data_IF_810910298231
#
_entry.id   IF_810910298231
#
_cell.length_a   1.000
_cell.length_b   1.000
_cell.length_c   1.000
_cell.angle_alpha   90.00
_cell.angle_beta   90.00
_cell.angle_gamma   90.00
#
_symmetry.space_group_name_H-M   'P 1'
#
loop_
_entity.id
_entity.type
_entity.pdbx_description
1 polymer ?
#
# COMPACT_ATOMS: atom_id res chain seq x y z
N UNK A 1 -8.04 -11.03 -28.81
CA UNK A 1 -6.46 -11.42 -28.74
C UNK A 1 -6.06 -11.14 -27.07
N UNK A 2 -5.17 -11.82 -26.54
CA UNK A 2 -4.75 -11.89 -25.11
C UNK A 2 -4.20 -10.57 -25.15
N UNK A 3 -4.36 -9.46 -24.04
CA UNK A 3 -4.00 -8.31 -24.27
C UNK A 3 -2.48 -8.30 -23.69
N UNK A 4 -2.16 -9.34 -22.59
CA UNK A 4 -0.96 -9.73 -21.93
C UNK A 4 -0.33 -11.16 -22.63
N UNK A 5 1.01 -11.55 -22.86
CA UNK A 5 1.66 -12.45 -23.03
C UNK A 5 1.44 -13.67 -21.57
N UNK A 6 1.24 -14.32 -21.82
CA UNK A 6 0.84 -15.81 -20.91
C UNK A 6 2.48 -16.39 -20.44
N UNK A 7 3.23 -16.61 -20.85
CA UNK A 7 4.83 -16.86 -20.55
C UNK A 7 5.47 -15.35 -19.54
N UNK A 8 6.34 -16.15 -18.80
CA UNK A 8 7.41 -15.02 -18.46
C UNK A 8 8.84 -14.68 -18.73
N UNK A 9 8.72 -13.68 -19.07
CA UNK A 9 9.80 -12.78 -18.83
C UNK A 9 10.91 -12.97 -18.13
N UNK A 10 11.76 -13.72 -18.64
CA UNK A 10 12.87 -13.79 -17.81
C UNK A 10 13.71 -12.83 -17.98
N UNK A 11 14.51 -11.91 -16.81
CA UNK A 11 15.12 -10.78 -16.56
C UNK A 11 16.51 -11.20 -15.97
N UNK A 12 17.48 -11.23 -16.33
CA UNK A 12 18.68 -11.30 -16.07
C UNK A 12 19.63 -9.84 -15.72
N UNK A 13 18.92 -9.65 -14.28
CA UNK A 13 19.99 -8.16 -13.72
C UNK A 13 21.23 -7.78 -14.15
N UNK A 14 21.97 -7.27 -14.78
CA UNK A 14 23.26 -7.00 -14.35
C UNK A 14 23.93 -6.10 -12.66
N UNK A 15 24.43 -6.94 -12.03
CA UNK A 15 24.81 -6.34 -10.98
C UNK A 15 25.86 -5.39 -10.56
N UNK A 16 25.84 -4.68 -12.04
CA UNK A 16 26.72 -3.24 -11.88
C UNK A 16 26.40 -2.04 -12.29
N UNK A 17 24.98 -2.23 -13.07
CA UNK A 17 24.22 -1.19 -13.81
C UNK A 17 23.04 -0.97 -12.59
N UNK A 18 22.41 0.08 -13.35
CA UNK A 18 20.85 0.28 -13.12
C UNK A 18 20.44 -0.26 -13.43
N UNK A 19 19.19 -1.50 -13.14
CA UNK A 19 18.64 -2.03 -13.37
C UNK A 19 16.50 -1.97 -13.85
N UNK A 20 16.70 -0.32 -13.25
CA UNK A 20 15.49 0.11 -12.89
C UNK A 20 14.57 0.29 -14.29
N UNK A 21 15.52 0.82 -15.11
CA UNK A 21 14.91 1.01 -16.39
C UNK A 21 14.93 0.37 -17.37
N UNK A 22 15.52 -1.04 -17.58
CA UNK A 22 15.20 -2.35 -18.15
C UNK A 22 13.97 -2.90 -17.40
N UNK A 23 13.68 -2.85 -16.31
CA UNK A 23 12.24 -3.55 -16.10
C UNK A 23 11.62 -2.30 -16.22
N UNK A 24 11.29 -1.18 -16.14
CA UNK A 24 10.08 -0.48 -16.77
C UNK A 24 10.08 -0.77 -18.10
N UNK A 25 10.90 -0.87 -18.85
CA UNK A 25 10.93 -1.36 -20.27
C UNK A 25 10.07 -2.77 -20.79
N UNK A 26 10.84 -3.38 -19.97
CA UNK A 26 9.38 -4.94 -20.51
C UNK A 26 8.46 -4.68 -20.17
N UNK A 27 7.89 -3.79 -18.48
CA UNK A 27 6.39 -3.56 -18.51
C UNK A 27 5.60 -3.38 -20.14
N UNK A 28 6.28 -2.04 -20.58
CA UNK A 28 5.89 -0.93 -21.55
C UNK A 28 5.82 -2.24 -23.06
N UNK A 29 6.73 -2.86 -22.94
CA UNK A 29 6.85 -3.93 -23.83
C UNK A 29 5.33 -5.12 -23.64
N UNK A 30 4.70 -5.06 -22.69
CA UNK A 30 3.68 -5.65 -22.51
C UNK A 30 3.94 -7.30 -21.48
N UNK A 31 4.84 -7.31 -21.13
CA UNK A 31 5.01 -8.44 -20.29
C UNK A 31 4.85 -8.27 -18.77
N UNK A 32 3.52 -8.95 -17.96
CA UNK A 32 2.59 -9.14 -17.00
C UNK A 32 3.91 -9.61 -15.85
N UNK A 33 4.23 -11.30 -15.94
CA UNK A 33 5.02 -11.41 -15.37
C UNK A 33 6.63 -11.67 -15.55
N UNK A 34 6.89 -11.01 -14.79
CA UNK A 34 8.61 -10.79 -14.45
C UNK A 34 9.23 -11.92 -13.87
N UNK A 35 9.89 -12.78 -13.87
CA UNK A 35 10.86 -13.58 -13.19
C UNK A 35 12.70 -13.15 -13.50
N UNK A 36 12.58 -12.66 -12.29
CA UNK A 36 14.26 -12.10 -12.14
C UNK A 36 15.15 -13.24 -12.02
N UNK A 37 15.96 -13.56 -12.75
CA UNK A 37 16.94 -14.64 -13.11
C UNK A 37 18.49 -13.87 -12.69
N UNK A 38 18.53 -13.47 -11.37
CA UNK A 38 19.72 -13.57 -10.43
C UNK A 38 19.77 -13.32 -9.50
N UNK A 39 20.70 -13.10 -8.27
CA UNK A 39 20.74 -13.35 -7.11
C UNK A 39 20.20 -11.49 -6.47
N UNK A 40 21.27 -10.86 -6.96
CA UNK A 40 20.93 -9.59 -6.74
C UNK A 40 20.50 -8.71 -8.29
N UNK A 41 19.58 -7.52 -7.62
CA UNK A 41 19.14 -6.54 -8.91
C UNK A 41 19.10 -5.10 -8.53
N UNK A 42 20.55 -4.42 -8.59
CA UNK A 42 20.64 -2.92 -8.08
C UNK A 42 19.44 -1.96 -9.31
N UNK A 43 18.81 -0.94 -8.40
CA UNK A 43 17.79 0.19 -9.01
C UNK A 43 18.63 1.14 -8.14
N UNK A 44 19.04 2.02 -9.12
CA UNK A 44 19.76 3.54 -8.86
C UNK A 44 18.33 4.40 -9.62
N UNK A 45 17.15 3.94 -10.19
CA UNK A 45 16.21 4.77 -10.43
C UNK A 45 14.78 3.97 -10.22
N UNK A 46 13.97 4.56 -9.74
CA UNK A 46 12.53 4.56 -9.02
C UNK A 46 12.26 3.22 -10.22
N UNK A 47 11.30 2.30 -9.87
CA UNK A 47 10.52 1.33 -11.03
C UNK A 47 9.41 1.57 -11.04
N UNK A 48 8.32 2.45 -11.76
CA UNK A 48 7.41 2.85 -12.32
C UNK A 48 6.54 1.08 -12.82
N UNK A 49 6.03 0.82 -12.12
CA UNK A 49 4.55 -0.04 -12.78
C UNK A 49 3.28 0.25 -13.42
N UNK A 50 3.58 1.71 -13.56
CA UNK A 50 2.75 2.26 -14.07
C UNK A 50 3.10 2.23 -15.51
N UNK A 51 1.49 2.29 -16.48
CA UNK A 51 1.91 2.92 -17.75
C UNK A 51 2.65 4.64 -17.85
N UNK A 52 3.19 5.10 -18.94
CA UNK A 52 3.40 6.47 -18.95
C UNK A 52 2.42 7.47 -19.13
N UNK A 53 1.19 6.97 -19.08
CA UNK A 53 0.18 7.86 -18.91
C UNK A 53 -0.66 7.71 -17.24
N UNK A 54 -0.14 7.26 -16.83
CA UNK A 54 -0.20 6.76 -15.10
C UNK A 54 -1.37 5.74 -15.01
N UNK A 55 -1.70 5.01 -15.93
CA UNK A 55 -2.47 3.77 -15.71
C UNK A 55 -2.04 2.53 -15.30
N UNK A 56 -2.72 2.17 -14.29
CA UNK A 56 -2.05 1.01 -13.40
C UNK A 56 -1.71 -0.80 -14.74
N UNK A 57 -0.87 -1.11 -14.56
CA UNK A 57 -1.17 -2.38 -15.21
C UNK A 57 -1.95 -3.69 -14.69
N UNK A 58 -2.77 -3.85 -14.55
CA UNK A 58 -3.28 -4.99 -13.90
C UNK A 58 -2.78 -6.27 -13.91
N UNK A 59 -2.83 -7.51 -13.32
CA UNK A 59 -1.94 -9.04 -13.42
C UNK A 59 -0.88 -8.89 -13.26
N UNK A 60 0.07 -7.80 -12.33
CA UNK A 60 1.29 -8.22 -12.74
C UNK A 60 1.81 -9.12 -11.54
N UNK A 61 2.83 -9.79 -12.22
CA UNK A 61 3.58 -11.26 -11.15
C UNK A 61 5.28 -11.15 -11.04
N UNK A 62 5.47 -10.12 -10.30
CA UNK A 62 6.93 -10.30 -10.16
C UNK A 62 7.89 -11.43 -8.80
N UNK A 63 8.92 -11.86 -9.55
CA UNK A 63 9.24 -12.86 -8.43
C UNK A 63 10.49 -13.19 -9.42
N UNK A 64 11.12 -14.03 -8.42
CA UNK A 64 12.22 -15.14 -9.01
C UNK A 64 12.10 -15.81 -9.79
N UNK A 65 13.29 -16.25 -10.71
CA UNK A 65 13.39 -17.19 -11.58
C UNK A 65 13.08 -18.31 -11.10
N UNK A 66 12.87 -19.61 -11.20
CA UNK A 66 13.02 -20.93 -10.75
C UNK A 66 14.27 -21.23 -10.35
N UNK A 67 14.67 -21.96 -8.80
CA UNK A 67 15.85 -22.08 -8.60
C UNK A 67 16.80 -20.86 -7.67
N UNK A 68 16.05 -19.87 -7.57
CA UNK A 68 16.46 -18.89 -6.97
C UNK A 68 15.14 -18.42 -5.77
N UNK A 69 15.88 -18.33 -4.30
CA UNK A 69 14.45 -18.22 -3.77
C UNK A 69 14.27 -17.09 -3.38
N UNK A 70 15.34 -16.27 -3.09
CA UNK A 70 14.91 -14.68 -2.93
C UNK A 70 15.98 -13.80 -4.02
N UNK A 71 15.69 -12.58 -4.28
CA UNK A 71 16.21 -11.34 -5.18
C UNK A 71 16.58 -10.14 -4.12
N UNK A 72 17.83 -10.04 -4.15
CA UNK A 72 18.16 -8.86 -3.28
C UNK A 72 17.83 -7.41 -4.35
N UNK A 73 17.25 -6.30 -3.90
CA UNK A 73 16.99 -5.07 -4.45
C UNK A 73 17.92 -4.48 -3.72
N UNK A 74 19.04 -4.12 -4.35
CA UNK A 74 19.84 -3.03 -3.84
C UNK A 74 18.89 -1.74 -4.01
N UNK A 75 19.06 -0.66 -3.38
CA UNK A 75 18.08 0.69 -3.85
C UNK A 75 19.20 1.44 -3.48
N UNK A 76 20.45 1.51 -2.84
CA UNK A 76 21.23 2.38 -2.69
C UNK A 76 21.53 3.63 -3.83
N UNK A 77 21.32 3.67 -4.88
CA UNK A 77 21.31 4.20 -5.99
C UNK A 77 20.08 5.16 -5.79
N UNK A 78 19.40 4.93 -5.32
CA UNK A 78 17.65 6.17 -5.48
C UNK A 78 17.87 7.21 -4.15
N UNK A 79 18.27 6.59 -3.05
CA UNK A 79 18.63 7.51 -2.10
C UNK A 79 16.65 7.71 -1.41
N UNK A 80 17.19 9.30 -0.76
CA UNK A 80 15.82 9.65 -0.34
C UNK A 80 15.92 11.40 -0.68
N UNK A 81 14.68 12.04 -0.58
CA UNK A 81 14.89 13.70 -1.24
C UNK A 81 15.40 14.03 -0.10
N UNK A 82 16.53 14.78 0.00
CA UNK A 82 17.30 15.89 0.85
C UNK A 82 16.54 16.88 1.32
N UNK A 83 15.69 17.16 0.78
CA UNK A 83 14.82 18.48 1.06
C UNK A 83 13.44 18.01 2.15
N UNK A 84 13.16 17.19 1.84
CA UNK A 84 11.80 16.21 2.95
C UNK A 84 12.25 14.16 2.33
N UNK A 85 12.77 14.32 3.65
CA UNK A 85 13.52 12.28 3.35
C UNK A 85 12.25 11.57 3.62
N UNK A 86 10.96 12.49 3.61
CA UNK A 86 10.02 11.80 3.62
C UNK A 86 9.08 11.50 2.47
N UNK A 87 9.49 11.80 1.40
CA UNK A 87 8.49 12.33 0.24
C UNK A 87 8.88 10.70 -0.68
N UNK A 88 7.49 10.42 -0.92
CA UNK A 88 7.27 8.92 -1.04
C UNK A 88 7.82 8.83 -3.09
N UNK A 89 7.97 9.77 -3.66
CA UNK A 89 8.51 9.87 -4.95
C UNK A 89 9.85 9.17 -5.06
N UNK A 90 10.62 8.94 -3.96
CA UNK A 90 11.75 8.66 -4.01
C UNK A 90 11.53 6.72 -3.10
N UNK A 91 10.65 6.19 -3.77
CA UNK A 91 10.30 4.77 -3.69
C UNK A 91 10.80 4.02 -4.60
N UNK A 92 11.45 2.45 -4.09
CA UNK A 92 12.49 1.74 -4.92
C UNK A 92 11.59 0.75 -5.92
N UNK A 93 10.35 0.26 -5.47
CA UNK A 93 8.97 -0.18 -6.69
C UNK A 93 7.86 1.07 -6.15
N UNK A 94 7.34 1.86 -7.28
CA UNK A 94 6.21 2.17 -7.30
C UNK A 94 4.84 2.10 -8.06
N UNK A 95 4.10 1.82 -7.49
CA UNK A 95 3.06 1.37 -8.19
C UNK A 95 1.50 2.23 -7.80
N UNK A 96 0.96 2.86 -8.40
CA UNK A 96 0.19 3.77 -8.14
C UNK A 96 -1.21 3.42 -8.98
N UNK A 97 -2.34 3.45 -8.31
CA UNK A 97 -4.10 3.75 -8.80
C UNK A 97 -4.00 5.03 -9.62
N UNK A 98 -4.58 4.98 -11.23
CA UNK A 98 -5.01 6.52 -11.31
C UNK A 98 -6.15 6.80 -11.23
N UNK A 99 -5.68 8.33 -10.28
CA UNK A 99 -6.94 8.99 -9.33
C UNK A 99 -7.36 10.66 -10.51
N UNK A 100 -8.50 10.63 -10.70
CA UNK A 100 -8.68 11.90 -10.73
C UNK A 100 -10.16 12.75 -10.89
N UNK A 101 -10.66 14.21 -10.75
CA UNK A 101 -11.30 14.67 -10.03
C UNK A 101 -12.78 14.32 -10.76
N UNK A 102 -13.34 13.76 -9.87
CA UNK A 102 -15.17 13.24 -10.07
C UNK A 102 -15.85 14.07 -9.52
N UNK A 103 -16.43 14.22 -8.16
CA UNK A 103 -16.98 15.63 -7.41
C UNK A 103 -16.51 15.53 -6.23
N UNK A 104 -17.85 15.77 -5.14
CA UNK A 104 -18.14 15.70 -3.77
C UNK A 104 -19.42 15.25 -3.42
N UNK A 105 -19.91 15.03 -1.93
CA UNK A 105 -21.06 13.98 -1.35
C UNK A 105 -21.79 15.72 -1.20
N UNK A 106 -22.94 15.70 -1.63
CA UNK A 106 -24.08 16.42 -1.55
C UNK A 106 -24.83 16.52 -0.06
N UNK A 107 -24.29 15.50 0.37
CA UNK A 107 -25.17 15.07 1.71
C UNK A 107 -24.25 13.97 2.40
N UNK A 108 -23.96 13.91 3.82
CA UNK A 108 -23.61 12.83 4.12
C UNK A 108 -23.59 11.36 4.02
N UNK A 109 -22.87 10.70 3.74
CA UNK A 109 -23.03 9.29 3.54
C UNK A 109 -22.94 8.39 4.21
N UNK A 110 -24.15 7.86 5.45
CA UNK A 110 -23.79 6.84 6.44
C UNK A 110 -23.67 5.57 6.23
N UNK A 111 -23.22 5.02 7.51
CA UNK A 111 -22.85 3.63 7.25
C UNK A 111 -24.58 2.60 7.06
N UNK A 112 -24.29 1.60 6.59
CA UNK A 112 -25.32 0.47 5.39
C UNK A 112 -26.14 1.05 4.79
N UNK A 113 -25.65 2.36 3.63
CA UNK A 113 -26.22 2.61 2.71
C UNK A 113 -25.47 2.44 1.37
N UNK A 114 -26.03 2.07 0.33
CA UNK A 114 -25.95 1.85 -1.28
C UNK A 114 -26.28 3.01 -2.02
N UNK A 115 -26.26 4.37 -1.58
CA UNK A 115 -26.67 5.16 -2.34
C UNK A 115 -25.88 6.73 -1.80
N UNK A 116 -25.02 6.92 -2.85
CA UNK A 116 -24.68 8.21 -2.41
C UNK A 116 -24.68 9.07 -3.06
N UNK A 117 -24.80 10.62 -2.73
CA UNK A 117 -25.98 11.80 -3.04
C UNK A 117 -24.63 12.44 -4.25
N UNK A 118 -24.09 13.00 -4.82
CA UNK A 118 -23.28 14.12 -5.90
C UNK A 118 -23.49 15.33 -6.75
N UNK A 119 -22.14 15.82 -6.35
CA UNK A 119 -22.93 17.26 -6.99
C UNK A 119 -22.74 17.19 -8.49
N UNK A 120 -22.29 16.19 -9.30
CA UNK A 120 -21.88 16.19 -10.43
C UNK A 120 -21.92 14.81 -10.84
N UNK A 121 -22.67 13.93 -11.71
CA UNK A 121 -22.90 12.92 -11.78
C UNK A 121 -22.25 12.56 -13.31
N UNK A 122 -21.47 13.25 -14.41
CA UNK A 122 -21.01 13.26 -15.91
C UNK A 122 -19.86 12.77 -15.96
N UNK A 123 -19.23 12.97 -14.85
CA UNK A 123 -17.65 12.17 -15.13
C UNK A 123 -17.51 10.82 -14.65
N UNK A 124 -19.03 9.98 -14.25
CA UNK A 124 -19.13 8.64 -13.53
C UNK A 124 -19.99 8.28 -14.70
N UNK A 125 -19.51 6.47 -14.79
CA UNK A 125 -20.29 5.51 -15.45
C UNK A 125 -21.14 4.33 -14.50
N UNK A 126 -21.22 3.29 -15.14
CA UNK A 126 -21.85 1.82 -15.15
C UNK A 126 -20.59 1.24 -14.52
N UNK A 127 -19.74 0.47 -13.64
CA UNK A 127 -18.38 0.10 -13.19
C UNK A 127 -17.67 0.92 -13.27
N UNK A 128 -17.36 2.04 -13.00
CA UNK A 128 -16.27 3.10 -12.95
C UNK A 128 -16.14 3.03 -11.48
N UNK A 129 -14.57 2.90 -11.01
CA UNK A 129 -14.60 3.04 -9.50
C UNK A 129 -14.05 4.10 -8.74
N UNK A 130 -14.54 4.47 -7.89
CA UNK A 130 -14.26 5.73 -7.49
C UNK A 130 -13.63 5.85 -5.89
N UNK A 131 -13.51 7.21 -5.28
CA UNK A 131 -12.78 6.85 -4.05
C UNK A 131 -13.39 7.95 -3.24
N UNK A 132 -13.77 7.49 -2.31
CA UNK A 132 -14.81 8.84 -1.18
C UNK A 132 -13.31 8.99 -0.50
N UNK A 133 -13.09 10.15 -0.25
CA UNK A 133 -12.04 10.73 0.70
C UNK A 133 -12.59 11.80 1.97
N UNK A 134 -12.46 11.73 2.96
CA UNK A 134 -12.84 12.16 3.80
C UNK A 134 -11.32 13.73 4.46
N UNK A 135 -10.44 13.41 3.53
CA UNK A 135 -8.94 14.54 4.08
C UNK A 135 -9.66 15.82 3.69
N UNK A 136 -10.34 16.23 2.76
CA UNK A 136 -10.63 17.54 2.19
C UNK A 136 -11.99 17.32 1.93
N UNK A 137 -12.97 18.62 2.57
CA UNK A 137 -14.54 18.88 2.72
C UNK A 137 -14.23 20.28 1.26
N UNK A 138 -13.04 20.64 0.76
CA UNK A 138 -13.12 21.68 -0.24
C UNK A 138 -12.60 21.21 -1.38
N UNK A 139 -13.55 20.90 -2.28
CA UNK A 139 -13.88 20.45 -3.70
C UNK A 139 -13.20 21.40 -4.84
N UNK A 140 -13.71 22.97 -4.35
CA UNK A 140 -12.92 24.04 -5.23
C UNK A 140 -11.75 24.18 -5.48
N UNK A 141 -10.97 24.16 -4.25
CA UNK A 141 -9.53 24.39 -3.87
C UNK A 141 -8.74 22.56 -4.15
N UNK A 142 -9.05 22.31 -3.47
CA UNK A 142 -8.81 20.72 -3.66
C UNK A 142 -9.52 19.12 -4.44
N UNK A 143 -9.81 18.97 -5.52
CA UNK A 143 -10.83 18.29 -6.23
C UNK A 143 -10.30 17.18 -6.37
N UNK A 144 -8.75 16.56 -6.38
CA UNK A 144 -8.17 15.17 -6.00
C UNK A 144 -8.47 14.70 -4.27
N UNK A 145 -8.17 13.54 -4.03
CA UNK A 145 -8.45 12.66 -2.73
C UNK A 145 -7.14 13.62 -1.64
N UNK A 146 -7.05 13.19 -1.02
CA UNK A 146 -5.87 13.72 0.07
C UNK A 146 -5.86 12.35 0.81
N UNK A 147 -4.55 11.83 1.44
CA UNK A 147 -3.70 10.87 2.29
C UNK A 147 -4.73 11.25 3.57
N UNK A 148 -5.86 9.90 4.05
CA UNK A 148 -6.39 9.83 4.77
C UNK A 148 -7.60 8.95 4.89
N UNK A 149 -8.79 9.09 5.93
CA UNK A 149 -9.79 8.08 5.63
C UNK A 149 -10.61 8.06 4.68
N UNK A 150 -10.52 6.65 3.90
CA UNK A 150 -11.47 6.93 2.72
C UNK A 150 -12.07 5.52 2.18
N UNK A 151 -12.82 5.12 1.18
CA UNK A 151 -13.49 3.86 0.86
C UNK A 151 -12.81 3.89 -0.67
N UNK A 152 -12.73 2.81 -1.32
CA UNK A 152 -12.93 2.81 -2.77
C UNK A 152 -14.26 1.73 -2.84
N UNK A 153 -14.85 2.21 -3.95
CA UNK A 153 -16.16 1.84 -4.18
C UNK A 153 -16.30 1.23 -5.50
N UNK A 154 -16.60 0.62 -6.17
CA UNK A 154 -17.62 0.10 -7.73
C UNK A 154 -19.13 0.98 -8.14
N UNK A 155 -19.34 1.91 -8.64
CA UNK A 155 -20.06 2.58 -9.27
C UNK A 155 -21.13 1.37 -9.74
N UNK A 156 -22.73 0.71 -9.55
CA UNK A 156 -23.41 -0.28 -10.08
C UNK A 156 -24.24 0.45 -11.27
N UNK A 157 -24.74 1.90 -10.65
CA UNK A 157 -25.30 2.59 -11.37
C UNK A 157 -25.37 4.31 -10.97
N UNK A 158 -25.51 5.00 -11.87
CA UNK A 158 -25.27 6.20 -12.26
C UNK A 158 -27.19 7.03 -12.35
N UNK A 159 -27.05 7.56 -11.24
CA UNK A 159 -28.43 8.09 -11.45
C UNK A 159 -28.51 9.87 -11.94
N UNK A 160 -29.05 10.45 -11.32
CA UNK A 160 -29.34 11.77 -12.24
C UNK A 160 -28.34 12.67 -11.11
N UNK A 161 -28.70 12.76 -9.89
CA UNK A 161 -27.98 13.42 -8.86
C UNK A 161 -27.36 12.64 -7.72
N UNK A 162 -27.27 11.30 -7.75
CA UNK A 162 -26.38 10.14 -6.78
C UNK A 162 -26.05 9.00 -8.24
N UNK A 163 -25.21 8.36 -6.98
CA UNK A 163 -24.05 7.20 -7.51
C UNK A 163 -24.39 5.48 -6.50
N UNK A 164 -24.95 4.86 -7.35
CA UNK A 164 -25.80 3.24 -6.48
C UNK A 164 -24.16 2.67 -6.34
N UNK A 165 -23.33 2.23 -5.41
CA UNK A 165 -22.38 1.49 -5.21
C UNK A 165 -22.65 -0.02 -4.69
N UNK A 166 -21.10 -0.80 -5.12
CA UNK A 166 -21.33 -1.91 -5.13
C UNK A 166 -21.65 -2.57 -3.56
N UNK A 167 -21.31 -2.10 -2.82
CA UNK A 167 -21.66 -2.82 -1.39
C UNK A 167 -21.89 -1.26 -0.79
N UNK A 168 -22.07 -1.81 0.78
CA UNK A 168 -22.73 -0.81 2.11
C UNK A 168 -21.34 -0.06 2.45
N UNK A 169 -21.99 1.47 2.30
CA UNK A 169 -20.68 2.14 3.15
C UNK A 169 -20.29 1.73 4.18
N UNK A 170 -19.08 2.09 5.09
CA UNK A 170 -18.69 1.23 5.68
C UNK A 170 -17.85 2.27 7.41
N UNK A 171 -17.94 3.17 6.72
CA UNK A 171 -17.57 4.47 7.45
C UNK A 171 -18.88 5.54 7.39
N UNK A 172 -18.74 6.17 7.79
CA UNK A 172 -19.75 7.63 7.62
C UNK A 172 -18.73 8.66 6.93
N UNK A 173 -19.15 9.30 5.90
CA UNK A 173 -18.48 9.94 4.58
C UNK A 173 -19.26 11.30 5.40
N UNK A 174 -18.77 12.57 5.23
CA UNK A 174 -19.49 13.54 5.77
C UNK A 174 -20.03 14.44 4.37
N UNK A 175 -20.65 15.44 4.11
CA UNK A 175 -20.72 16.20 3.15
C UNK A 175 -19.95 16.97 2.75
N UNK A 176 -19.95 17.16 1.56
CA UNK A 176 -18.69 17.65 0.62
C UNK A 176 -17.03 17.06 1.12
N UNK A 177 -16.75 15.51 1.05
CA UNK A 177 -16.33 14.33 1.05
C UNK A 177 -15.98 14.82 -0.55
N UNK A 178 -14.25 14.42 -0.74
CA UNK A 178 -14.22 14.22 -2.32
C UNK A 178 -14.59 13.40 -2.74
N UNK A 179 -15.24 12.87 -4.16
CA UNK A 179 -15.51 11.65 -4.76
C UNK A 179 -14.85 11.75 -6.14
N UNK A 180 -13.60 11.21 -6.07
CA UNK A 180 -12.87 10.86 -7.36
C UNK A 180 -13.00 9.74 -8.32
N UNK A 181 -12.99 9.90 -9.03
CA UNK A 181 -12.47 8.37 -10.70
C UNK A 181 -11.40 8.36 -10.12
N UNK A 182 -11.48 6.41 -9.89
CA UNK A 182 -10.17 6.27 -9.51
C UNK A 182 -10.16 4.51 -10.96
N UNK A 183 -8.71 4.56 -11.11
CA UNK A 183 -8.09 3.15 -11.88
C UNK A 183 -7.79 2.35 -10.69
N UNK A 184 -7.90 1.31 -9.67
CA UNK A 184 -7.09 1.22 -9.13
C UNK A 184 -6.11 0.01 -9.56
N UNK A 185 -4.97 -0.40 -9.12
CA UNK A 185 -4.53 -1.58 -9.15
C UNK A 185 -5.19 -3.11 -8.99
N UNK A 186 -5.34 -3.88 -9.84
CA UNK A 186 -5.87 -5.58 -9.27
C UNK A 186 -5.08 -6.41 -9.54
N UNK A 187 -5.08 -7.60 -8.79
CA UNK A 187 -4.76 -8.92 -9.04
C UNK A 187 -3.30 -8.91 -8.99
N UNK A 188 -2.36 -8.44 -8.96
CA UNK A 188 -1.05 -8.03 -8.46
C UNK A 188 -0.36 -9.32 -7.35
N UNK A 189 0.80 -9.82 -7.55
CA UNK A 189 1.39 -10.65 -7.04
C UNK A 189 2.67 -10.68 -7.32
N UNK A 190 3.41 -10.24 -5.85
CA UNK A 190 4.87 -9.63 -6.30
C UNK A 190 5.45 -9.95 -4.96
N UNK A 191 6.67 -11.18 -5.16
CA UNK A 191 6.84 -12.19 -3.96
C UNK A 191 8.78 -12.29 -4.33
N UNK A 192 9.12 -12.76 -2.72
CA UNK A 192 10.29 -12.94 -2.59
C UNK A 192 11.44 -12.27 -2.91
N UNK A 193 11.22 -10.88 -2.99
CA UNK A 193 12.49 -9.75 -3.06
C UNK A 193 12.97 -9.68 -1.60
N UNK A 194 13.99 -9.28 -1.85
CA UNK A 194 14.81 -8.46 -0.12
C UNK A 194 15.72 -7.12 -0.09
N UNK A 195 14.99 -5.89 0.23
CA UNK A 195 15.54 -5.00 -0.04
C UNK A 195 16.17 -3.89 0.63
N UNK A 196 17.81 -3.83 0.24
CA UNK A 196 18.45 -3.43 0.93
C UNK A 196 19.03 -1.56 0.53
N UNK A 197 19.88 -0.84 1.45
CA UNK A 197 19.92 -0.08 1.21
C UNK A 197 19.11 1.24 1.54
N UNK A 198 18.94 2.86 1.21
CA UNK A 198 18.12 3.72 1.57
C UNK A 198 17.47 4.26 -0.02
N UNK A 199 16.09 4.26 0.48
CA UNK A 199 14.59 4.65 -0.16
C UNK A 199 13.99 5.31 0.80
N UNK A 200 12.90 6.24 -0.08
CA UNK A 200 11.56 6.71 1.00
C UNK A 200 11.29 5.45 1.14
N UNK A 201 10.38 4.69 0.58
CA UNK A 201 9.71 3.51 0.45
C UNK A 201 10.16 2.16 -0.43
N UNK A 202 10.48 0.93 0.31
CA UNK A 202 11.05 -0.05 -0.83
C UNK A 202 9.89 -0.74 -2.18
N UNK A 203 8.80 -1.26 -1.14
CA UNK A 203 7.52 -1.61 -2.05
C UNK A 203 6.00 -0.65 -1.84
N UNK A 204 6.19 0.10 -2.40
CA UNK A 204 4.79 1.29 -2.48
C UNK A 204 3.70 0.70 -3.34
N UNK A 205 2.40 0.39 -2.49
CA UNK A 205 1.30 0.27 -3.83
C UNK A 205 -0.21 1.16 -3.35
N UNK A 206 -0.35 1.93 -4.04
CA UNK A 206 -1.44 2.82 -4.00
C UNK A 206 -2.85 2.62 -4.46
N UNK A 207 -3.89 2.29 -4.06
CA UNK A 207 -5.26 2.30 -4.34
C UNK A 207 -5.25 0.69 -4.50
N UNK A 208 -4.88 -0.70 -4.38
CA UNK A 208 -4.27 -2.02 -4.24
C UNK A 208 -5.79 -2.82 -4.13
N UNK A 209 -6.02 -3.97 -5.01
CA UNK A 209 -7.10 -4.45 -4.87
C UNK A 209 -6.83 -5.87 -5.06
N UNK A 210 -7.34 -7.28 -4.71
CA UNK A 210 -6.99 -8.13 -4.75
C UNK A 210 -5.37 -8.77 -4.68
N UNK A 211 -4.67 -7.93 -4.37
CA UNK A 211 -2.98 -7.77 -4.49
C UNK A 211 -2.45 -8.62 -3.70
N UNK A 212 -1.39 -9.50 -3.70
CA UNK A 212 -0.78 -10.94 -2.66
C UNK A 212 0.44 -10.52 -2.60
N UNK A 213 1.25 -9.92 -1.63
CA UNK A 213 2.71 -9.47 -1.81
C UNK A 213 3.14 -10.27 -0.49
N UNK A 214 3.74 -10.98 -0.74
CA UNK A 214 4.53 -12.69 -0.15
C UNK A 214 5.88 -11.99 -0.03
N UNK A 215 6.27 -13.05 1.14
CA UNK A 215 7.70 -12.98 1.84
C UNK A 215 8.63 -11.47 1.24
N UNK A 216 8.33 -9.97 1.05
CA UNK A 216 9.00 -9.65 0.82
C UNK A 216 9.73 -9.12 2.52
N UNK A 217 11.27 -8.77 2.55
CA UNK A 217 11.98 -8.52 3.23
C UNK A 217 12.74 -7.52 3.03
N UNK A 218 13.67 -7.30 4.25
CA UNK A 218 14.68 -6.55 3.95
C UNK A 218 15.80 -7.10 5.12
N UNK A 219 17.29 -6.23 4.92
CA UNK A 219 18.24 -5.98 5.39
C UNK A 219 19.21 -4.62 5.19
N UNK A 220 19.78 -4.25 6.53
CA UNK A 220 20.38 -3.34 6.43
C UNK A 220 19.72 -1.77 6.08
N UNK A 221 18.39 -2.48 6.25
CA UNK A 221 17.51 -1.26 5.82
C UNK A 221 17.79 0.00 6.45
N UNK A 222 17.88 1.81 5.43
CA UNK A 222 17.97 2.92 6.08
C UNK A 222 16.75 3.49 5.75
N UNK A 223 15.95 3.07 4.50
CA UNK A 223 14.46 3.57 4.47
C UNK A 223 13.79 4.09 4.89
N UNK A 224 12.82 5.12 4.82
CA UNK A 224 11.48 5.60 5.52
C UNK A 224 10.69 4.27 5.87
N UNK A 225 10.03 3.63 4.57
CA UNK A 225 9.62 2.38 4.86
C UNK A 225 9.71 1.21 3.86
N UNK A 226 9.69 0.11 4.75
CA UNK A 226 9.78 -1.23 3.60
C UNK A 226 8.74 -1.40 2.79
N UNK A 227 7.65 -1.89 3.28
CA UNK A 227 6.24 -2.32 2.21
C UNK A 227 5.33 -0.65 2.85
N UNK A 228 4.68 -0.44 2.25
CA UNK A 228 3.84 0.46 1.77
C UNK A 228 2.50 -0.07 1.07
N UNK A 229 1.19 -0.40 1.76
CA UNK A 229 -0.18 0.03 0.92
C UNK A 229 -0.67 1.18 1.34
N UNK A 230 -0.72 1.98 0.55
CA UNK A 230 -1.03 3.37 0.83
C UNK A 230 -2.26 4.09 0.20
N UNK A 231 -3.18 5.23 0.79
CA UNK A 231 -4.63 5.26 0.84
C UNK A 231 -5.25 4.31 0.18
N UNK A 232 -6.06 3.50 0.49
CA UNK A 232 -6.91 2.68 -0.42
C UNK A 232 -6.77 1.70 -0.86
N UNK A 233 -7.84 0.81 -0.91
CA UNK A 233 -7.58 -0.67 -1.76
C UNK A 233 -8.42 -1.66 -0.46
N UNK A 234 -9.16 -3.14 -0.96
CA UNK A 234 -9.51 -3.89 -0.63
C UNK A 234 -8.83 -5.42 -0.81
N UNK A 235 -9.39 -6.55 0.46
CA UNK A 235 -9.61 -8.02 -0.30
C UNK A 235 -7.75 -8.17 -0.31
N UNK A 236 -6.25 -7.12 -0.32
CA UNK A 236 -4.84 -7.43 -0.27
C UNK A 236 -4.74 -8.78 1.12
N UNK A 237 -3.60 -9.32 0.69
CA UNK A 237 -3.25 -10.30 1.69
C UNK A 237 -1.53 -9.82 1.86
N UNK A 238 -0.86 -9.82 2.76
CA UNK A 238 0.31 -9.77 2.97
C UNK A 238 0.97 -10.94 3.74
N UNK A 239 1.72 -11.58 3.13
CA UNK A 239 2.38 -12.74 3.89
C UNK A 239 3.73 -12.78 4.37
N UNK A 240 4.06 -12.89 5.41
CA UNK A 240 6.06 -13.30 5.57
C UNK A 240 6.30 -12.21 5.19
N UNK A 241 6.43 -11.29 5.46
CA UNK A 241 6.81 -10.08 5.31
C UNK A 241 7.54 -9.26 6.03
N UNK A 242 8.66 -9.08 6.38
CA UNK A 242 9.58 -8.49 7.64
C UNK A 242 10.49 -7.53 7.46
N UNK A 243 10.98 -6.34 7.93
CA UNK A 243 11.33 -5.77 7.65
C UNK A 243 12.57 -5.31 8.84
N UNK A 244 13.66 -5.95 8.49
CA UNK A 244 14.92 -5.29 9.33
C UNK A 244 16.02 -4.20 8.87
N UNK A 245 15.70 -2.89 9.94
CA UNK A 245 16.07 -1.92 10.00
C UNK A 245 17.26 -2.06 10.81
N UNK A 246 18.19 -0.78 10.56
CA UNK A 246 19.21 -0.69 11.29
C UNK A 246 19.02 0.20 12.58
N UNK A 247 18.32 0.90 12.35
CA UNK A 247 17.76 1.77 13.88
C UNK A 247 16.39 1.97 14.38
N UNK A 248 15.83 2.04 15.05
CA UNK A 248 14.37 2.33 15.17
C UNK A 248 14.01 3.81 15.20
N UNK A 249 13.63 4.14 14.39
CA UNK A 249 13.30 5.98 13.83
C UNK A 249 11.80 5.91 14.31
N UNK A 250 12.00 7.80 14.70
CA UNK A 250 10.68 8.32 14.63
C UNK A 250 11.34 10.30 13.59
N UNK A 251 12.59 10.36 13.01
CA UNK A 251 12.81 11.52 12.71
C UNK A 251 12.62 11.06 11.50
N UNK A 252 13.07 11.89 10.77
CA UNK A 252 12.54 12.12 9.00
C UNK A 252 13.52 11.26 8.03
N UNK A 253 14.81 10.80 8.90
CA UNK A 253 15.86 10.43 8.19
C UNK A 253 16.15 8.89 8.68
N UNK A 254 15.07 8.94 9.40
CA UNK A 254 14.98 6.99 10.29
C UNK A 254 14.08 6.11 9.91
N UNK A 255 14.31 5.11 10.06
CA UNK A 255 13.66 3.87 9.46
C UNK A 255 11.99 4.19 10.34
N UNK A 256 11.53 4.99 10.01
CA UNK A 256 9.78 4.75 11.12
C UNK A 256 8.99 3.90 10.96
N UNK A 257 8.88 2.69 9.42
CA UNK A 257 7.85 2.23 9.42
C UNK A 257 8.80 1.26 8.61
N UNK A 258 7.76 -0.34 9.35
CA UNK A 258 8.25 -1.23 8.97
C UNK A 258 7.34 -1.82 7.39
N UNK A 259 6.25 -3.07 8.47
CA UNK A 259 5.20 -3.35 7.16
C UNK A 259 3.68 -2.02 7.27
N UNK A 260 3.29 -1.41 6.35
CA UNK A 260 2.19 -0.27 6.88
C UNK A 260 1.21 -0.96 6.06
N UNK A 261 0.03 -0.69 6.26
CA UNK A 261 -0.97 -0.73 5.64
C UNK A 261 -1.74 0.69 6.14
N UNK A 262 -2.31 1.20 5.13
CA UNK A 262 -2.95 2.42 4.99
C UNK A 262 -4.48 2.57 4.53
N UNK A 263 -5.79 3.01 4.86
CA UNK A 263 -7.14 2.96 4.18
C UNK A 263 -7.34 1.85 3.46
N UNK A 264 -6.82 1.25 3.89
CA UNK A 264 -6.94 -0.62 3.26
C UNK A 264 -8.36 -1.26 3.95
N UNK A 265 -9.09 -1.29 2.80
CA UNK A 265 -10.59 -2.44 3.85
C UNK A 265 -10.79 -3.86 3.32
N UNK A 266 -10.47 -4.34 4.79
CA UNK A 266 -10.94 -5.93 4.28
C UNK A 266 -9.40 -6.84 4.14
N UNK A 267 -8.16 -6.15 4.03
CA UNK A 267 -7.06 -6.46 4.00
C UNK A 267 -6.29 -7.19 5.03
N UNK A 268 -5.68 -8.22 4.66
CA UNK A 268 -5.26 -9.29 5.47
C UNK A 268 -3.58 -9.10 5.68
N UNK A 269 -2.98 -9.07 7.03
CA UNK A 269 -1.30 -9.35 6.90
C UNK A 269 -1.07 -10.33 7.83
N UNK A 270 0.06 -11.22 7.54
CA UNK A 270 -0.18 -12.83 8.06
C UNK A 270 1.32 -13.23 8.36
N UNK A 271 1.72 -12.87 9.75
CA UNK A 271 3.30 -13.33 10.06
C UNK A 271 4.67 -12.31 9.92
N UNK A 272 3.61 -10.93 9.28
CA UNK A 272 4.61 -9.80 9.01
C UNK A 272 4.61 -8.92 9.79
N UNK A 273 6.14 -8.09 9.63
CA UNK A 273 6.23 -6.35 10.61
C UNK A 273 7.88 -5.99 10.51
N UNK A 274 8.34 -6.22 11.68
CA UNK A 274 9.54 -5.52 11.64
C UNK A 274 10.44 -5.58 12.84
N UNK A 275 11.46 -5.20 12.79
CA UNK A 275 12.58 -4.81 13.66
C UNK A 275 13.06 -3.42 13.28
N UNK A 276 13.66 -2.90 15.26
CA UNK A 276 14.72 -2.10 14.26
C UNK A 276 13.91 -0.57 13.66
N UNK A 277 12.51 -0.47 13.67
CA UNK A 277 12.04 0.28 13.19
C UNK A 277 11.09 1.17 14.52
N UNK A 278 10.63 2.48 13.54
CA UNK A 278 9.72 3.50 13.92
C UNK A 278 8.33 2.65 14.92
N UNK A 279 7.87 1.66 13.50
CA UNK A 279 6.84 0.82 13.88
C UNK A 279 6.96 -0.29 13.05
N UNK A 280 6.63 -1.37 13.63
CA UNK A 280 7.09 -2.43 13.29
C UNK A 280 6.10 -2.92 12.28
N UNK A 281 4.84 -3.30 12.65
CA UNK A 281 3.71 -3.07 11.69
C UNK A 281 2.23 -2.00 12.72
N UNK A 282 1.74 -1.44 11.46
CA UNK A 282 0.41 -0.69 11.36
C UNK A 282 -0.35 -0.38 10.65
N UNK A 283 -1.34 0.11 11.03
CA UNK A 283 -2.19 0.05 10.27
C UNK A 283 -3.20 1.47 10.81
N UNK A 284 -3.65 2.10 9.87
CA UNK A 284 -3.82 3.73 9.79
C UNK A 284 -5.07 3.55 9.10
N UNK A 285 -6.20 4.49 9.52
CA UNK A 285 -7.25 4.39 9.08
C UNK A 285 -7.99 3.81 8.11
N UNK A 286 -8.01 2.60 8.91
CA UNK A 286 -7.99 1.40 7.63
C UNK A 286 -9.91 0.45 8.17
N UNK A 287 -10.02 -0.34 7.60
CA UNK A 287 -11.85 -0.98 7.71
C UNK A 287 -11.46 -2.29 7.92
N UNK A 288 -12.20 -3.07 8.44
CA UNK A 288 -12.09 -4.44 8.56
C UNK A 288 -10.68 -5.30 8.42
N UNK A 289 -9.80 -4.30 8.78
CA UNK A 289 -7.88 -5.22 8.30
C UNK A 289 -7.51 -5.97 9.70
N UNK A 290 -6.98 -7.26 9.43
CA UNK A 290 -6.59 -8.16 10.39
C UNK A 290 -5.00 -8.08 10.34
N UNK A 291 -3.76 -7.84 11.41
CA UNK A 291 -3.12 -8.59 11.32
C UNK A 291 -2.88 -10.03 12.40
N UNK A 292 -2.65 -11.08 11.34
CA UNK A 292 -2.30 -12.34 12.55
C UNK A 292 -0.77 -12.48 12.47
N UNK A 293 -0.47 -13.42 13.77
CA UNK A 293 0.62 -13.42 14.48
C UNK A 293 1.96 -12.59 13.75
N UNK A 294 1.39 -10.88 13.57
CA UNK A 294 2.20 -9.70 13.59
C UNK A 294 3.59 -10.15 14.22
N UNK A 295 4.87 -9.75 13.85
CA UNK A 295 6.15 -10.21 14.12
C UNK A 295 6.62 -8.73 14.59
N UNK A 296 7.00 -8.34 15.63
CA UNK A 296 7.41 -7.04 16.03
C UNK A 296 8.92 -6.46 17.13
N UNK A 297 9.96 -6.12 16.99
CA UNK A 297 10.10 -5.99 18.45
C UNK A 297 11.64 -4.83 18.54
N UNK A 298 12.27 -4.62 19.04
CA UNK A 298 13.04 -3.61 19.40
C UNK A 298 12.70 -2.07 18.63
N UNK A 299 11.24 -2.15 18.23
CA UNK A 299 10.72 -1.14 17.45
C UNK A 299 10.38 0.42 18.84
N UNK A 300 10.68 1.51 17.91
CA UNK A 300 9.57 3.01 19.26
C UNK A 300 8.14 2.19 19.37
N UNK A 301 7.37 1.31 18.33
CA UNK A 301 6.29 0.88 18.71
C UNK A 301 6.24 -0.45 17.94
N UNK A 302 5.90 -1.40 18.64
CA UNK A 302 5.95 -2.99 17.76
C UNK A 302 4.68 -2.79 16.67
N UNK A 303 3.80 -2.51 17.49
CA UNK A 303 2.45 -3.17 16.49
C UNK A 303 1.99 -2.15 16.99
N UNK A 304 0.55 -1.38 15.81
CA UNK A 304 -0.59 -0.55 16.47
C UNK A 304 -1.79 -0.21 15.64
N UNK A 305 -2.53 0.28 16.03
CA UNK A 305 -3.65 0.97 14.89
C UNK A 305 -3.73 2.35 15.26
N UNK A 306 -4.14 3.09 13.88
CA UNK A 306 -4.21 4.52 14.40
C UNK A 306 -5.18 5.25 13.23
N UNK A 307 -5.88 6.33 13.66
CA UNK A 307 -6.21 7.28 13.33
C UNK A 307 -7.73 6.82 12.23
N UNK A 308 -9.21 6.46 13.29
CA UNK A 308 -10.23 6.71 12.44
C UNK A 308 -10.28 5.50 12.12
N UNK A 309 -9.26 4.25 12.18
CA UNK A 309 -9.73 2.55 11.87
C UNK A 309 -11.38 2.23 12.37
N UNK A 310 -11.50 1.57 11.52
CA UNK A 310 -12.75 0.85 12.42
C UNK A 310 -12.62 -0.83 12.00
N UNK A 311 -12.64 -1.72 13.46
CA UNK A 311 -13.24 -2.93 13.13
C UNK A 311 -12.01 -3.54 12.72
N UNK A 312 -10.37 -2.93 13.15
CA UNK A 312 -8.81 -3.34 12.32
C UNK A 312 -8.08 -3.33 13.60
N UNK A 313 -7.19 -4.66 13.34
CA UNK A 313 -7.09 -5.16 14.55
C UNK A 313 -5.87 -6.06 14.48
N UNK A 314 -5.42 -6.98 15.25
CA UNK A 314 -4.31 -7.87 15.74
C UNK A 314 -4.82 -8.90 16.21
N UNK A 315 -4.61 -9.98 16.26
CA UNK A 315 -4.31 -11.42 16.56
C UNK A 315 -2.98 -12.11 17.00
N UNK A 316 -2.55 -12.13 18.01
CA UNK A 316 -1.94 -13.03 18.07
C UNK A 316 -0.21 -12.20 17.88
N UNK A 317 -0.48 -11.30 18.06
CA UNK A 317 0.70 -10.12 18.05
C UNK A 317 2.33 -10.67 18.87
N UNK A 318 2.84 -11.59 18.23
CA UNK A 318 4.53 -11.81 18.69
C UNK A 318 5.20 -10.83 19.10
N UNK A 319 5.35 -9.62 20.08
CA UNK A 319 6.38 -8.60 19.93
C UNK A 319 7.27 -8.78 21.43
N UNK A 320 8.15 -8.17 21.50
CA UNK A 320 8.84 -7.94 22.93
C UNK A 320 10.07 -6.82 22.18
N UNK A 321 10.59 -5.83 23.47
CA UNK A 321 11.66 -5.02 23.72
C UNK A 321 11.28 -3.74 23.23
N UNK A 322 9.70 -3.46 23.08
CA UNK A 322 9.74 -2.15 22.68
C UNK A 322 10.60 -0.62 23.04
N UNK A 323 10.76 0.23 22.56
CA UNK A 323 11.57 1.44 23.57
C UNK A 323 10.60 1.91 23.86
N UNK A 324 9.15 2.12 23.45
CA UNK A 324 8.00 2.67 23.82
C UNK A 324 6.71 1.96 24.30
N UNK A 325 6.46 1.54 23.21
CA UNK A 325 5.01 0.98 23.61
C UNK A 325 5.19 -0.25 22.78
N UNK A 326 4.82 -1.25 23.54
CA UNK A 326 4.69 -2.80 22.94
C UNK A 326 3.38 -2.68 21.67
N UNK A 327 1.96 -2.37 22.26
CA UNK A 327 1.22 -2.24 21.11
C UNK A 327 0.40 -0.81 21.59
N UNK A 328 -0.54 -0.21 20.54
CA UNK A 328 -0.92 0.85 20.45
C UNK A 328 -2.61 0.78 19.57
N UNK A 329 -3.34 1.27 20.49
CA UNK A 329 -4.94 1.60 19.95
C UNK A 329 -5.44 3.29 19.78
N UNK A 330 -5.23 4.16 19.31
CA UNK A 330 -5.66 5.69 19.12
C UNK A 330 -6.97 5.64 19.13
N UNK A 331 -7.11 6.76 20.12
CA UNK A 331 -8.56 7.14 20.90
C UNK A 331 -9.58 7.07 19.95
N UNK A 332 -9.35 7.75 18.98
CA UNK A 332 -10.57 7.29 17.30
C UNK A 332 -10.96 6.33 16.77
N UNK A 333 -10.23 5.23 16.91
CA UNK A 333 -10.45 4.11 16.70
C UNK A 333 -11.60 3.56 17.42
N UNK A 334 -12.68 2.79 16.01
CA UNK A 334 -13.84 1.87 16.62
C UNK A 334 -13.53 0.78 16.61
N UNK A 335 -14.11 0.35 17.44
CA UNK A 335 -14.42 -1.89 17.30
C UNK A 335 -12.79 -2.43 17.34
N UNK A 336 -11.42 -1.29 16.97
CA UNK A 336 -10.23 -2.32 17.13
C UNK A 336 -10.03 -2.59 18.55
N UNK A 337 -8.78 -3.90 17.81
CA UNK A 337 -8.42 -4.80 18.87
C UNK A 337 -7.08 -5.42 19.07
N UNK A 338 -6.72 -6.16 19.85
CA UNK A 338 -5.45 -6.60 20.04
C UNK A 338 -6.00 -7.59 20.91
N UNK A 339 -5.52 -9.17 20.33
CA UNK A 339 -6.19 -10.25 20.84
C UNK A 339 -4.66 -11.36 21.17
N UNK A 340 -5.04 -11.30 22.17
CA UNK A 340 -3.88 -12.95 22.78
C UNK A 340 -2.46 -12.47 22.38
N UNK A 341 -1.77 -11.46 22.75
CA UNK A 341 -0.54 -11.14 22.59
C UNK A 341 0.31 -12.49 23.09
N UNK A 342 1.61 -12.87 22.47
CA UNK A 342 2.27 -13.91 22.30
C UNK A 342 3.51 -13.55 22.63
N UNK A 343 4.79 -14.32 23.50
CA UNK A 343 6.04 -14.00 23.50
C UNK A 343 6.62 -13.89 21.72
N UNK A 344 7.41 -12.91 21.96
CA UNK A 344 8.47 -13.24 20.38
C UNK A 344 8.88 -14.86 20.09
N UNK A 345 9.15 -15.20 21.32
CA UNK A 345 10.35 -16.40 21.10
C UNK A 345 10.13 -17.46 20.00
#
# INVERSE_FOLDING_TARGET
>A
MSIYTDTPYIFTPDPSADNGPQLQSILKAGYRWIQIDGTDCPIGTTVLLNRDDNWPYSGQIIEPAPGIDKVTIDVSGIGRNPLDPTDPSYAAIDYQGNVRPGSYLTAPAYVNTTEISVADTTPFTNGSWIVISDASTDFATYPMPLDGPLEVRQVIYVLANSLIVNRVIKRDHPQNAIVALCDPIKNVYIRNLEFTGDAAVGLHLHYAQHCVIENITSVDWTGRCMLLLDNGGEYNTILDSYCTATEPGIDPEQTAWGVVIEGQDSTRVINSGGENCGLGMGMNYSIDCVSINARARLNTVNVGVYTASIRTGFLRPATESPLILDTVITADCVDCYMVEPVPFS
#
